data_IF_277888426530
#
_entry.id   IF_277888426530
#
_cell.length_a   1.000
_cell.length_b   1.000
_cell.length_c   1.000
_cell.angle_alpha   90.00
_cell.angle_beta   90.00
_cell.angle_gamma   90.00
#
_symmetry.space_group_name_H-M   'P 1'
#
loop_
_entity.id
_entity.type
_entity.pdbx_description
1 polymer ?
#
# COMPACT_ATOMS: atom_id res chain seq x y z
N UNK A 1 44.15 9.43 10.06
CA UNK A 1 43.73 10.94 9.68
C UNK A 1 43.39 11.04 8.60
N UNK A 2 41.78 11.44 8.27
CA UNK A 2 41.37 11.60 6.62
C UNK A 2 42.40 12.59 6.26
N UNK A 3 42.99 11.78 4.91
CA UNK A 3 43.50 13.02 3.58
C UNK A 3 42.01 13.77 2.97
N UNK A 4 42.93 15.18 2.89
CA UNK A 4 41.90 15.70 2.13
C UNK A 4 40.79 15.07 1.13
N UNK A 5 41.41 14.54 0.02
CA UNK A 5 40.48 13.63 -0.67
C UNK A 5 39.12 12.84 0.07
N UNK A 6 39.39 12.54 0.88
CA UNK A 6 38.86 11.37 2.03
C UNK A 6 37.74 12.02 2.56
N UNK A 7 38.30 13.53 3.13
CA UNK A 7 37.29 14.29 4.01
C UNK A 7 36.10 14.65 2.82
N UNK A 8 36.93 15.11 1.15
CA UNK A 8 35.50 15.52 0.59
C UNK A 8 34.50 14.48 0.23
N UNK A 9 35.42 13.44 -0.23
CA UNK A 9 34.39 12.17 -0.45
C UNK A 9 33.54 11.79 0.82
N UNK A 10 34.05 11.77 2.39
CA UNK A 10 33.05 12.15 3.35
C UNK A 10 32.25 12.83 3.48
N UNK A 11 31.91 14.07 2.59
CA UNK A 11 31.01 15.53 2.94
C UNK A 11 30.44 14.79 2.08
N UNK A 12 30.84 14.70 0.87
CA UNK A 12 29.38 14.16 -0.43
C UNK A 12 28.57 12.97 0.25
N UNK A 13 29.23 11.92 0.65
CA UNK A 13 28.62 10.41 1.13
C UNK A 13 27.37 11.45 2.31
N UNK A 14 27.49 11.91 3.35
CA UNK A 14 27.63 12.62 4.29
C UNK A 14 26.03 13.42 3.89
N UNK A 15 26.40 13.95 2.88
CA UNK A 15 25.28 15.08 2.19
C UNK A 15 24.25 14.17 1.09
N UNK A 16 24.65 13.39 0.36
CA UNK A 16 24.13 12.74 -0.56
C UNK A 16 23.02 11.56 0.84
N UNK A 17 23.19 10.86 1.70
CA UNK A 17 22.47 10.57 3.03
C UNK A 17 21.79 11.09 3.51
N UNK A 18 21.65 12.45 3.59
CA UNK A 18 21.05 13.39 4.41
C UNK A 18 20.03 13.32 3.39
N UNK A 19 20.39 14.41 1.58
CA UNK A 19 19.44 14.22 1.12
C UNK A 19 18.27 13.09 1.08
N UNK A 20 18.70 12.35 1.00
CA UNK A 20 17.60 10.85 0.54
C UNK A 20 17.04 10.48 1.88
N UNK A 21 17.40 10.96 3.05
CA UNK A 21 17.09 10.63 3.72
C UNK A 21 15.60 11.97 4.17
N UNK A 22 16.32 13.31 3.76
CA UNK A 22 14.69 14.12 3.63
C UNK A 22 13.72 13.34 2.60
N UNK A 23 14.18 13.35 1.47
CA UNK A 23 13.41 13.15 0.56
C UNK A 23 12.47 11.56 0.98
N UNK A 24 12.78 10.80 1.36
CA UNK A 24 12.10 9.55 2.10
C UNK A 24 10.90 9.78 3.34
N UNK A 25 11.70 11.06 4.26
CA UNK A 25 10.41 11.57 5.14
C UNK A 25 9.95 12.24 4.55
N UNK A 26 9.80 13.11 3.31
CA UNK A 26 8.70 14.05 2.80
C UNK A 26 7.42 12.76 2.11
N UNK A 27 8.18 11.74 1.41
CA UNK A 27 7.01 11.21 1.02
C UNK A 27 6.37 10.27 1.48
N UNK A 28 6.86 9.67 2.58
CA UNK A 28 6.02 8.97 3.77
C UNK A 28 5.30 9.79 4.46
N UNK A 29 4.70 11.37 4.43
CA UNK A 29 4.02 11.90 4.62
C UNK A 29 2.79 12.19 3.46
N UNK A 30 3.17 12.38 2.20
CA UNK A 30 2.25 11.81 1.10
C UNK A 30 0.95 10.94 1.17
N UNK A 31 1.60 9.67 1.54
CA UNK A 31 1.07 8.68 1.48
C UNK A 31 0.99 7.94 0.11
N UNK A 32 0.80 6.87 -0.44
CA UNK A 32 0.36 6.09 -1.48
C UNK A 32 -0.63 6.13 -1.91
N UNK A 33 -1.96 6.73 -1.58
CA UNK A 33 -2.57 7.29 -2.39
C UNK A 33 -2.75 8.65 -3.44
N UNK A 34 -1.56 9.08 -3.15
CA UNK A 34 -1.17 10.43 -4.05
C UNK A 34 -0.62 9.33 -5.56
N UNK A 35 -0.12 8.70 -5.39
CA UNK A 35 0.59 7.82 -6.57
C UNK A 35 -0.62 6.69 -7.54
N UNK A 36 -2.09 6.54 -6.30
CA UNK A 36 -2.63 5.78 -6.86
C UNK A 36 -3.68 5.92 -8.35
N UNK A 37 -3.80 5.10 -9.17
CA UNK A 37 -4.99 4.89 -9.79
C UNK A 37 -6.35 5.10 -9.71
N UNK A 38 -7.68 5.44 -9.56
CA UNK A 38 -8.51 5.47 -9.26
C UNK A 38 -8.86 3.58 -10.12
N UNK A 39 -9.56 2.89 -8.87
CA UNK A 39 -9.87 1.55 -9.69
C UNK A 39 -10.85 1.59 -10.56
N UNK A 40 -10.66 0.60 -11.43
CA UNK A 40 -11.36 -0.21 -12.60
C UNK A 40 -11.06 -1.51 -13.34
N UNK A 41 -12.08 -2.14 -13.44
CA UNK A 41 -11.66 -3.69 -13.89
C UNK A 41 -11.12 -3.78 -14.86
N UNK A 42 -10.59 -3.00 -15.98
CA UNK A 42 -9.59 -2.87 -17.30
C UNK A 42 -8.27 -2.12 -16.60
N UNK A 43 -7.98 -1.87 -15.40
CA UNK A 43 -6.56 -1.49 -15.08
C UNK A 43 -5.50 -2.60 -15.02
N UNK A 44 -4.08 -2.70 -15.77
CA UNK A 44 -3.12 -3.41 -15.91
C UNK A 44 -2.69 -4.44 -14.29
N UNK A 45 -2.66 -5.08 -14.11
CA UNK A 45 -2.06 -5.63 -13.25
C UNK A 45 -0.54 -5.57 -12.78
N UNK A 46 -0.53 -4.99 -11.39
CA UNK A 46 0.45 -4.45 -11.02
C UNK A 46 0.57 -2.73 -11.15
N UNK A 47 -0.66 -2.46 -11.25
CA UNK A 47 -1.47 -0.85 -11.39
C UNK A 47 -1.57 -0.72 -9.61
N UNK A 48 -0.81 0.34 -9.32
CA UNK A 48 -1.49 0.87 -8.00
C UNK A 48 -2.75 1.53 -8.17
N UNK A 49 -3.60 0.80 -7.25
CA UNK A 49 -4.65 1.64 -7.38
C UNK A 49 -5.91 2.09 -6.00
N UNK A 50 -6.82 3.35 -6.33
CA UNK A 50 -7.43 3.91 -5.14
C UNK A 50 -8.76 3.05 -5.38
N UNK A 51 -9.35 2.06 -3.99
CA UNK A 51 -11.09 1.65 -4.39
C UNK A 51 -11.53 2.62 -3.15
N UNK A 52 -12.70 3.07 -3.24
CA UNK A 52 -13.37 3.40 -2.39
C UNK A 52 -14.85 2.50 -2.35
N UNK A 53 -15.25 2.51 -1.33
CA UNK A 53 -16.74 1.76 -0.93
C UNK A 53 -17.22 1.50 0.53
N UNK A 54 -17.89 0.38 0.36
CA UNK A 54 -18.39 -0.24 1.19
C UNK A 54 -17.91 -1.63 1.35
N UNK A 55 -17.70 -2.13 2.40
CA UNK A 55 -17.64 -3.58 2.61
C UNK A 55 -18.21 -4.30 2.77
N UNK A 56 -18.91 -5.10 2.09
CA UNK A 56 -20.16 -5.89 1.71
C UNK A 56 -19.93 -7.52 2.12
N UNK A 57 -18.82 -8.09 2.08
CA UNK A 57 -18.72 -9.43 2.91
C UNK A 57 -16.81 -9.50 3.36
N UNK A 58 -16.83 -9.69 4.58
CA UNK A 58 -15.33 -10.22 5.54
C UNK A 58 -15.40 -11.65 5.35
N UNK A 59 -14.23 -12.53 4.97
CA UNK A 59 -14.03 -13.45 5.53
C UNK A 59 -12.94 -14.04 5.18
N UNK A 60 -12.23 -15.04 6.36
CA UNK A 60 -11.04 -15.19 6.70
C UNK A 60 -11.00 -16.39 5.82
N UNK A 61 -9.58 -16.71 5.43
CA UNK A 61 -8.77 -17.53 4.75
C UNK A 61 -7.86 -18.45 5.63
N UNK A 62 -7.21 -19.46 5.18
CA UNK A 62 -6.15 -19.93 5.86
C UNK A 62 -4.80 -19.45 5.96
N UNK A 63 -4.29 -19.54 7.11
CA UNK A 63 -3.04 -18.23 7.33
C UNK A 63 -3.36 -17.35 7.77
N UNK A 64 -4.41 -16.72 8.26
CA UNK A 64 -4.60 -15.67 9.28
C UNK A 64 -5.02 -14.51 7.90
N UNK A 65 -4.89 -14.95 6.44
CA UNK A 65 -5.49 -13.91 5.40
C UNK A 65 -6.80 -13.23 5.48
N UNK A 66 -7.02 -12.62 5.04
CA UNK A 66 -8.51 -11.71 4.79
C UNK A 66 -8.79 -11.96 3.15
N UNK A 67 -10.16 -12.15 3.11
CA UNK A 67 -10.43 -11.56 1.70
C UNK A 67 -11.81 -10.61 2.13
N UNK A 68 -11.65 -9.66 1.57
CA UNK A 68 -13.06 -8.50 1.46
C UNK A 68 -13.26 -8.36 0.56
N UNK A 69 -15.06 -7.94 0.16
CA UNK A 69 -15.23 -7.74 -0.84
C UNK A 69 -15.76 -6.07 -0.35
N UNK A 70 -15.54 -5.29 -1.81
CA UNK A 70 -15.77 -4.09 -1.20
C UNK A 70 -16.80 -3.35 -2.94
N UNK A 71 -17.70 -3.30 -3.19
CA UNK A 71 -18.35 -2.85 -4.12
C UNK A 71 -18.26 -3.60 -5.21
N UNK A 72 -18.67 -5.43 -4.92
CA UNK A 72 -18.07 -5.92 -5.66
C UNK A 72 -16.94 -6.49 -6.31
N UNK A 73 -16.10 -5.48 -5.74
CA UNK A 73 -14.72 -6.25 -5.66
C UNK A 73 -13.79 -6.74 -4.86
N UNK A 74 -13.25 -8.27 -4.95
CA UNK A 74 -12.34 -9.07 -4.24
C UNK A 74 -11.04 -7.63 -3.46
N UNK A 75 -10.96 -7.69 -2.32
CA UNK A 75 -9.44 -7.18 -1.69
C UNK A 75 -9.25 -7.98 -0.84
N UNK A 76 -7.88 -8.63 -1.28
CA UNK A 76 -6.92 -9.38 -0.74
C UNK A 76 -6.06 -8.88 0.52
N UNK A 77 -5.63 -9.25 1.76
CA UNK A 77 -5.18 -8.75 2.97
C UNK A 77 -4.55 -10.02 3.23
N UNK A 78 -2.96 -9.95 3.18
CA UNK A 78 -2.14 -10.79 3.66
C UNK A 78 -2.39 -10.59 5.16
N UNK A 79 -2.16 -11.58 5.80
CA UNK A 79 -1.73 -11.94 7.58
C UNK A 79 -1.42 -10.46 8.17
N UNK A 80 -0.29 -10.47 7.83
CA UNK A 80 0.39 -9.10 8.19
C UNK A 80 -0.07 -7.24 8.03
N UNK A 81 -1.11 -7.77 7.53
CA UNK A 81 -2.29 -6.35 7.19
C UNK A 81 -3.50 -7.02 7.86
N UNK A 82 -3.93 -7.82 7.63
CA UNK A 82 -5.25 -8.74 8.42
C UNK A 82 -5.28 -8.48 10.02
N UNK A 83 -4.11 -8.37 10.80
CA UNK A 83 -3.91 -8.57 11.82
C UNK A 83 -3.88 -7.11 12.55
N UNK A 84 -4.02 -6.47 12.00
CA UNK A 84 -3.94 -5.05 12.24
C UNK A 84 -5.39 -3.92 11.77
N UNK A 85 -5.78 -5.70 10.90
CA UNK A 85 -7.06 -4.16 10.35
C UNK A 85 -8.74 -4.70 10.74
N UNK A 86 -9.06 -3.71 11.75
CA UNK A 86 -10.26 -4.06 12.50
C UNK A 86 -11.37 -3.69 11.20
N UNK A 87 -11.40 -4.55 10.32
CA UNK A 87 -12.51 -4.65 8.98
C UNK A 87 -14.30 -4.82 9.83
N UNK A 88 -14.93 -4.79 9.41
CA UNK A 88 -16.15 -5.05 9.84
C UNK A 88 -17.22 -4.84 8.49
N UNK A 89 -17.74 -5.63 8.29
CA UNK A 89 -19.52 -5.53 6.75
C UNK A 89 -20.06 -3.99 7.33
N UNK A 90 -20.03 -3.22 6.62
CA UNK A 90 -21.10 -2.22 6.40
C UNK A 90 -19.99 -0.87 6.70
N UNK A 91 -18.80 -1.18 6.59
CA UNK A 91 -17.74 -0.05 7.06
C UNK A 91 -17.41 0.63 5.78
N UNK A 92 -17.50 1.90 5.60
CA UNK A 92 -16.85 2.74 4.43
C UNK A 92 -15.27 2.86 4.43
N UNK A 93 -14.81 2.18 3.25
CA UNK A 93 -13.43 2.07 3.54
C UNK A 93 -12.50 2.94 1.93
N UNK A 94 -11.95 3.30 2.37
CA UNK A 94 -10.72 3.81 1.18
C UNK A 94 -9.07 2.92 1.41
N UNK A 95 -8.91 2.01 -0.17
CA UNK A 95 -8.20 1.17 0.02
C UNK A 95 -7.27 1.65 -1.14
N UNK A 96 -5.87 1.52 -0.96
CA UNK A 96 -4.79 1.47 -1.76
C UNK A 96 -4.26 0.09 -1.82
N UNK A 97 -4.25 -0.14 -2.96
CA UNK A 97 -3.45 -1.64 -3.06
C UNK A 97 -3.04 -1.84 -4.71
N UNK A 98 -2.49 -2.76 -4.66
CA UNK A 98 -2.26 -3.42 -5.60
C UNK A 98 -3.01 -4.57 -7.04
N UNK A 99 -3.39 -3.73 -7.91
CA UNK A 99 -4.66 -4.64 -9.04
C UNK A 99 -3.70 -6.02 -9.21
N UNK A 100 -3.96 -7.07 -8.91
CA UNK A 100 -4.02 -8.28 -9.35
C UNK A 100 -5.23 -9.02 -9.94
N UNK A 101 -4.72 -10.23 -10.65
CA UNK A 101 -5.57 -11.22 -11.17
C UNK A 101 -5.31 -12.41 -10.40
N UNK A 102 -6.06 -13.01 -9.97
CA UNK A 102 -5.84 -14.51 -9.26
C UNK A 102 -7.32 -14.82 -9.84
N UNK A 103 -6.75 -16.38 -10.31
CA UNK A 103 -7.93 -17.48 -10.48
C UNK A 103 -8.79 -16.82 -11.93
N UNK A 104 -8.26 -15.95 -12.53
CA UNK A 104 -9.01 -15.30 -13.48
C UNK A 104 -9.76 -14.30 -13.13
N UNK A 105 -9.91 -13.97 -12.13
CA UNK A 105 -10.67 -12.87 -11.27
C UNK A 105 -10.19 -11.84 -10.70
N UNK A 106 -10.20 -10.91 -11.01
CA UNK A 106 -9.59 -9.25 -10.70
C UNK A 106 -9.65 -9.00 -9.13
N UNK A 107 -8.54 -8.41 -8.58
CA UNK A 107 -8.69 -8.50 -7.29
C UNK A 107 -7.64 -7.21 -6.79
N UNK A 108 -7.61 -6.69 -6.07
CA UNK A 108 -6.97 -5.57 -4.99
C UNK A 108 -6.10 -6.16 -3.47
N UNK A 109 -4.66 -6.38 -4.15
CA UNK A 109 -4.22 -6.70 -2.74
C UNK A 109 -3.40 -6.02 -2.03
N UNK A 110 -3.42 -5.69 -1.02
CA UNK A 110 -3.15 -4.74 0.22
C UNK A 110 -1.59 -5.22 0.87
N UNK A 111 -0.75 -4.14 0.48
CA UNK A 111 0.58 -4.54 1.09
C UNK A 111 1.02 -3.86 2.26
N UNK A 112 -0.07 -2.79 2.76
CA UNK A 112 0.33 -2.48 4.12
C UNK A 112 -0.88 -2.06 4.85
N UNK A 113 -0.76 -2.06 5.67
CA UNK A 113 -2.37 -1.71 7.31
C UNK A 113 -2.74 -0.09 7.11
N UNK A 114 -1.40 0.96 6.55
CA UNK A 114 -1.43 2.11 6.66
C UNK A 114 -2.27 2.54 5.18
N UNK A 115 -2.75 1.00 4.45
CA UNK A 115 -3.40 1.59 2.98
C UNK A 115 -4.59 1.30 2.98
N UNK A 116 -5.03 1.17 4.31
CA UNK A 116 -6.91 1.09 5.11
C UNK A 116 -6.76 2.18 5.49
N UNK A 117 -7.77 3.29 5.34
CA UNK A 117 -8.63 4.11 5.94
C UNK A 117 -10.42 3.81 6.08
N UNK A 118 -10.61 3.82 7.43
CA UNK A 118 -11.90 4.11 7.26
C UNK A 118 -12.56 5.58 7.25
N UNK A 119 -13.93 5.56 6.78
CA UNK A 119 -14.66 6.65 6.24
C UNK A 119 -15.41 6.95 7.12
#
# INVERSE_FOLDING_TARGET
MLDPPEKRALIILIGISALLLLVHLGLDQVGSAAFATPWHPEVEDGTLVLLRGEVTEVRALSGDHLLMEVNGTRVFLPARVAARAEMREGTFVEIVGTAQTYQGQKEVVVESASDLTLI
#
